data_IF_499469427651
#
_entry.id   IF_499469427651
#
_cell.length_a   1.000
_cell.length_b   1.000
_cell.length_c   1.000
_cell.angle_alpha   90.00
_cell.angle_beta   90.00
_cell.angle_gamma   90.00
#
_symmetry.space_group_name_H-M   'P 1'
#
loop_
_entity.id
_entity.type
_entity.pdbx_description
1 polymer ?
#
# COMPACT_ATOMS: atom_id res chain seq x y z
N UNK A 1 25.48 -32.22 20.91
CA UNK A 1 25.63 -32.36 19.34
C UNK A 1 25.71 -30.98 18.32
N UNK A 2 26.39 -30.95 17.72
CA UNK A 2 26.46 -30.12 16.70
C UNK A 2 25.74 -30.36 15.73
N UNK A 3 25.29 -28.56 15.27
CA UNK A 3 24.95 -28.37 13.97
C UNK A 3 23.63 -28.99 13.12
N UNK A 4 23.01 -27.77 12.60
CA UNK A 4 22.80 -27.66 11.15
C UNK A 4 22.21 -26.35 10.98
N UNK A 5 22.78 -25.22 10.98
CA UNK A 5 22.43 -23.67 10.40
C UNK A 5 21.80 -23.73 9.07
N UNK A 6 21.08 -23.23 8.31
CA UNK A 6 21.20 -23.03 6.99
C UNK A 6 22.08 -21.65 6.08
N UNK A 7 22.85 -22.31 5.25
CA UNK A 7 23.89 -21.11 4.76
C UNK A 7 23.11 -19.49 4.22
N UNK A 8 23.81 -18.65 4.22
CA UNK A 8 23.47 -17.08 3.87
C UNK A 8 22.95 -17.44 2.30
N UNK A 9 21.80 -16.67 2.65
CA UNK A 9 21.17 -15.85 1.33
C UNK A 9 21.65 -14.78 0.90
N UNK A 10 22.64 -13.88 1.63
CA UNK A 10 23.23 -12.75 1.40
C UNK A 10 24.07 -12.76 -0.22
N UNK A 11 24.52 -13.56 -0.49
CA UNK A 11 25.42 -13.76 -1.48
C UNK A 11 24.74 -13.43 -3.11
N UNK A 12 23.35 -13.71 -3.11
CA UNK A 12 22.40 -13.87 -4.36
C UNK A 12 21.87 -12.44 -4.37
N UNK A 13 21.23 -11.88 -3.17
CA UNK A 13 20.48 -10.67 -2.95
C UNK A 13 21.24 -9.33 -3.32
N UNK A 14 23.09 -9.50 -3.60
CA UNK A 14 23.81 -8.04 -3.95
C UNK A 14 23.97 -8.04 -5.39
N UNK A 15 23.62 -9.20 -6.23
CA UNK A 15 23.87 -9.05 -7.34
C UNK A 15 22.86 -8.42 -8.64
N UNK A 16 21.38 -8.64 -7.75
CA UNK A 16 20.48 -7.84 -8.44
C UNK A 16 20.25 -6.31 -7.81
N UNK A 17 20.64 -5.82 -6.84
CA UNK A 17 20.22 -4.65 -6.03
C UNK A 17 20.91 -3.84 -6.77
N UNK A 18 22.36 -3.89 -7.35
CA UNK A 18 23.50 -2.93 -7.89
C UNK A 18 22.07 -2.31 -9.64
N UNK A 19 21.50 -3.10 -10.33
CA UNK A 19 20.82 -2.27 -11.36
C UNK A 19 19.56 -1.80 -11.46
N UNK A 20 18.83 -1.64 -10.75
CA UNK A 20 17.88 -0.65 -10.32
C UNK A 20 18.22 0.81 -10.39
N UNK A 21 17.19 1.48 -11.36
CA UNK A 21 17.60 2.87 -11.87
C UNK A 21 16.09 3.52 -11.60
N UNK A 22 15.62 4.32 -11.50
CA UNK A 22 14.84 5.70 -11.73
C UNK A 22 14.66 6.83 -12.53
N UNK A 23 13.88 7.50 -13.07
CA UNK A 23 13.52 8.97 -12.36
C UNK A 23 11.60 8.48 -11.82
N UNK A 24 11.35 9.56 -10.90
CA UNK A 24 10.16 9.19 -10.30
C UNK A 24 8.89 9.40 -11.86
N UNK A 25 7.98 8.87 -11.59
CA UNK A 25 7.20 8.74 -12.94
C UNK A 25 5.83 9.82 -13.36
N UNK A 26 5.71 10.38 -14.40
CA UNK A 26 4.53 11.24 -14.47
C UNK A 26 3.49 10.47 -15.87
N UNK A 27 2.06 10.67 -15.41
CA UNK A 27 2.01 9.53 -16.61
C UNK A 27 0.73 9.90 -17.76
N UNK A 28 -0.49 9.80 -17.80
CA UNK A 28 -1.15 10.35 -18.70
C UNK A 28 -2.85 10.56 -18.48
N UNK A 29 -3.86 11.46 -18.27
CA UNK A 29 -4.85 10.67 -17.76
C UNK A 29 -5.54 9.44 -18.58
N UNK A 30 -6.29 8.60 -17.62
CA UNK A 30 -6.67 7.47 -18.21
C UNK A 30 -8.22 7.47 -17.97
N UNK A 31 -9.11 7.19 -19.31
CA UNK A 31 -10.59 7.26 -19.68
C UNK A 31 -10.89 5.92 -18.69
N UNK A 32 -12.19 5.88 -18.38
CA UNK A 32 -12.54 4.92 -16.85
C UNK A 32 -13.60 3.89 -17.89
N UNK A 33 -13.67 4.31 -19.73
CA UNK A 33 -14.51 3.64 -20.08
C UNK A 33 -14.06 3.03 -21.18
N UNK A 34 -12.88 2.83 -21.36
CA UNK A 34 -11.98 2.44 -22.39
C UNK A 34 -11.36 1.17 -22.31
N UNK A 35 -12.63 -0.17 -22.56
CA UNK A 35 -11.91 -1.47 -22.01
C UNK A 35 -11.20 -1.87 -23.53
N UNK A 36 -10.27 -1.06 -24.46
CA UNK A 36 -9.82 -1.27 -25.71
C UNK A 36 -8.78 -2.51 -25.60
N UNK A 37 -9.07 -3.56 -25.42
CA UNK A 37 -8.28 -5.21 -25.97
C UNK A 37 -7.40 -4.65 -27.40
N UNK A 38 -6.19 -3.77 -27.29
CA UNK A 38 -5.00 -4.05 -27.83
C UNK A 38 -4.09 -2.64 -27.78
N UNK A 39 -2.98 -3.14 -26.94
CA UNK A 39 -1.91 -2.75 -26.88
C UNK A 39 -0.97 -3.20 -26.11
N UNK A 40 -0.27 -4.00 -27.00
CA UNK A 40 1.48 -4.60 -26.07
C UNK A 40 1.75 -3.18 -25.80
N UNK A 41 2.21 -2.66 -24.68
CA UNK A 41 2.95 -1.09 -24.19
C UNK A 41 4.66 -1.81 -23.91
N UNK A 42 5.49 -1.11 -24.63
CA UNK A 42 7.30 -1.76 -24.52
C UNK A 42 7.71 -0.55 -24.36
N UNK A 43 7.72 -0.15 -22.98
CA UNK A 43 7.98 0.91 -22.09
C UNK A 43 9.65 1.12 -22.20
N UNK A 44 10.38 2.35 -23.66
CA UNK A 44 11.81 2.77 -23.69
C UNK A 44 11.59 4.04 -24.05
N UNK A 45 11.17 5.51 -23.32
CA UNK A 45 11.82 6.40 -23.52
C UNK A 45 10.71 7.07 -22.35
N UNK A 46 12.11 8.13 -21.54
CA UNK A 46 11.68 9.07 -20.83
C UNK A 46 11.36 10.59 -20.62
N UNK A 47 10.82 11.32 -19.70
CA UNK A 47 9.84 12.68 -20.03
C UNK A 47 11.14 14.03 -19.77
N UNK A 48 10.41 14.99 -20.33
CA UNK A 48 10.97 16.08 -19.93
C UNK A 48 10.88 17.13 -18.78
N UNK A 49 11.13 17.84 -18.33
CA UNK A 49 11.28 18.71 -17.29
C UNK A 49 10.70 20.16 -17.42
N UNK A 50 9.26 20.77 -17.03
CA UNK A 50 8.73 21.79 -16.94
C UNK A 50 8.53 22.29 -15.72
N UNK A 51 8.89 23.80 -15.01
CA UNK A 51 9.01 24.21 -13.86
C UNK A 51 7.21 24.46 -13.58
N UNK A 52 6.78 24.35 -12.44
CA UNK A 52 5.48 24.50 -12.29
C UNK A 52 5.98 26.04 -11.43
N UNK A 53 5.61 26.81 -12.24
CA UNK A 53 5.27 28.29 -11.17
C UNK A 53 3.89 27.91 -10.81
N UNK A 54 3.53 28.73 -9.17
CA UNK A 54 2.31 29.22 -8.50
C UNK A 54 1.69 29.84 -9.27
N UNK A 55 0.69 29.83 -9.81
CA UNK A 55 -0.75 30.89 -10.66
C UNK A 55 -1.52 30.07 -9.95
N UNK A 56 -2.68 30.80 -9.20
CA UNK A 56 -3.90 30.49 -8.74
C UNK A 56 -4.96 30.56 -10.12
N UNK A 57 -5.10 29.24 -10.82
CA UNK A 57 -6.47 29.43 -11.55
C UNK A 57 -7.05 28.22 -11.07
N UNK A 58 -8.80 28.05 -11.09
CA UNK A 58 -9.21 26.90 -10.75
C UNK A 58 -9.26 25.78 -11.89
N UNK A 59 -8.90 24.92 -11.87
CA UNK A 59 -8.52 23.26 -12.70
C UNK A 59 -9.86 22.74 -12.79
N UNK A 60 -10.62 23.45 -14.15
CA UNK A 60 -11.74 22.42 -14.21
C UNK A 60 -11.22 20.80 -14.56
N UNK A 61 -10.92 20.25 -13.81
CA UNK A 61 -10.95 18.61 -13.63
C UNK A 61 -12.34 18.24 -14.69
N UNK A 62 -11.87 17.79 -15.83
CA UNK A 62 -12.38 17.52 -17.13
C UNK A 62 -13.14 16.51 -16.27
N UNK A 63 -14.59 16.74 -15.86
CA UNK A 63 -15.50 15.64 -15.47
C UNK A 63 -15.28 14.10 -15.64
N UNK A 64 -15.00 13.73 -16.89
CA UNK A 64 -14.76 12.81 -17.93
C UNK A 64 -13.95 12.05 -17.64
N UNK A 65 -12.89 12.30 -17.07
CA UNK A 65 -11.78 11.59 -16.55
C UNK A 65 -11.27 11.12 -15.31
N UNK A 66 -11.07 10.42 -14.71
CA UNK A 66 -10.69 10.17 -13.45
C UNK A 66 -8.84 10.10 -13.18
N UNK A 67 -8.83 10.27 -12.14
CA UNK A 67 -7.46 10.75 -11.55
C UNK A 67 -6.63 9.61 -12.23
N UNK A 68 -4.59 9.93 -12.59
CA UNK A 68 -4.09 8.97 -12.82
C UNK A 68 -4.34 7.43 -12.25
N UNK A 69 -4.06 7.88 -10.39
CA UNK A 69 -3.97 6.40 -9.39
C UNK A 69 -4.81 5.52 -10.04
N UNK A 70 -6.28 5.90 -10.48
CA UNK A 70 -7.15 4.79 -10.64
C UNK A 70 -6.61 3.58 -11.85
N UNK A 71 -5.37 4.08 -12.69
CA UNK A 71 -5.32 3.11 -13.83
C UNK A 71 -4.21 1.39 -12.92
N UNK A 72 -4.18 2.05 -11.27
CA UNK A 72 -4.01 0.72 -10.85
C UNK A 72 -4.80 -0.62 -10.72
N UNK A 73 -6.44 0.40 -10.68
CA UNK A 73 -7.63 -0.71 -10.09
C UNK A 73 -7.36 -1.62 -11.32
N UNK A 74 -7.13 -0.71 -13.11
CA UNK A 74 -7.42 -2.01 -14.15
C UNK A 74 -5.94 -2.59 -14.49
N UNK A 75 -4.98 -2.63 -13.81
CA UNK A 75 -3.86 -3.43 -13.81
C UNK A 75 -3.83 -4.63 -12.43
N UNK A 76 -4.34 -4.32 -11.43
CA UNK A 76 -4.51 -5.20 -10.52
C UNK A 76 -5.69 -6.14 -11.07
N UNK A 77 -6.75 -5.60 -11.83
CA UNK A 77 -8.32 -6.72 -12.28
C UNK A 77 -7.45 -7.05 -13.86
N UNK A 78 -6.29 -6.79 -14.33
CA UNK A 78 -6.06 -7.02 -15.54
C UNK A 78 -5.64 -8.96 -15.87
N UNK A 79 -5.22 -9.80 -14.54
CA UNK A 79 -5.19 -11.39 -14.96
C UNK A 79 -6.87 -11.59 -15.50
N UNK A 80 -7.80 -11.11 -14.67
CA UNK A 80 -9.34 -11.50 -15.19
C UNK A 80 -9.98 -10.98 -16.43
N UNK A 81 -9.44 -9.82 -16.60
CA UNK A 81 -10.16 -8.74 -17.73
C UNK A 81 -10.35 -9.94 -19.61
N UNK A 82 -9.67 -10.74 -19.48
CA UNK A 82 -10.47 -11.49 -20.34
C UNK A 82 -11.28 -12.92 -20.39
N UNK A 83 -11.12 -13.26 -18.63
CA UNK A 83 -11.75 -14.58 -18.69
C UNK A 83 -13.26 -14.06 -17.58
N UNK A 84 -13.12 -13.04 -16.95
CA UNK A 84 -13.47 -12.71 -15.66
C UNK A 84 -13.39 -14.05 -14.88
N UNK A 85 -14.25 -13.91 -13.69
CA UNK A 85 -13.90 -14.65 -11.92
C UNK A 85 -14.64 -15.18 -12.17
N UNK A 86 -14.48 -16.67 -12.04
CA UNK A 86 -15.63 -17.41 -11.69
C UNK A 86 -15.59 -17.57 -10.09
N UNK A 87 -17.39 -18.67 -9.61
CA UNK A 87 -17.15 -18.76 -8.47
C UNK A 87 -16.02 -19.50 -7.92
N UNK A 88 -15.66 -20.54 -8.52
CA UNK A 88 -14.54 -21.37 -8.38
C UNK A 88 -13.48 -20.80 -7.90
N UNK A 89 -12.94 -19.92 -8.78
CA UNK A 89 -11.18 -18.51 -8.61
C UNK A 89 -12.07 -17.89 -7.41
N UNK A 90 -13.07 -17.79 -6.86
CA UNK A 90 -13.55 -16.87 -5.45
C UNK A 90 -13.05 -17.87 -4.18
N UNK A 91 -13.29 -19.02 -4.25
CA UNK A 91 -13.64 -20.01 -3.41
C UNK A 91 -11.93 -20.51 -3.23
N UNK A 92 -11.33 -20.24 -4.04
CA UNK A 92 -9.86 -20.95 -4.02
C UNK A 92 -8.96 -19.83 -3.23
N UNK A 93 -9.26 -18.57 -3.24
CA UNK A 93 -9.26 -17.90 -2.20
C UNK A 93 -9.70 -17.76 -0.84
N UNK A 94 -9.79 -18.61 -0.07
CA UNK A 94 -10.08 -18.95 1.16
C UNK A 94 -9.36 -19.16 1.85
N UNK A 95 -8.24 -20.18 1.55
CA UNK A 95 -7.00 -20.21 2.71
C UNK A 95 -6.45 -19.21 2.90
N UNK A 96 -6.54 -18.35 1.63
CA UNK A 96 -5.38 -17.02 2.24
C UNK A 96 -6.44 -15.85 2.50
N UNK A 97 -7.71 -15.99 2.92
CA UNK A 97 -8.39 -14.45 3.31
C UNK A 97 -8.69 -14.21 4.85
N UNK A 98 -8.59 -13.38 5.22
CA UNK A 98 -8.99 -13.29 6.83
C UNK A 98 -10.64 -13.34 6.42
N UNK A 99 -11.07 -12.91 5.52
CA UNK A 99 -13.11 -13.12 5.29
C UNK A 99 -13.51 -12.81 4.23
N UNK A 100 -14.43 -13.29 3.97
CA UNK A 100 -15.54 -13.49 2.73
C UNK A 100 -16.25 -12.18 3.18
N UNK A 101 -16.35 -11.37 2.29
CA UNK A 101 -17.62 -10.04 2.12
C UNK A 101 -18.63 -10.30 0.77
N UNK A 102 -19.46 -10.67 1.31
CA UNK A 102 -21.05 -10.90 0.06
C UNK A 102 -21.37 -9.56 0.35
N UNK A 103 -22.09 -9.42 -1.16
CA UNK A 103 -23.07 -8.22 -1.33
C UNK A 103 -23.97 -8.29 -2.10
N UNK A 104 -25.68 -8.61 -1.25
CA UNK A 104 -26.41 -8.85 -2.09
C UNK A 104 -27.75 -8.07 -2.04
N UNK A 105 -28.58 -7.22 -3.08
CA UNK A 105 -29.22 -6.35 -3.37
C UNK A 105 -28.68 -5.16 -1.57
N UNK A 106 -27.69 -4.46 -1.99
CA UNK A 106 -27.23 -3.66 -0.79
C UNK A 106 -27.15 -3.44 0.24
N UNK A 107 -27.04 -5.34 0.97
CA UNK A 107 -26.51 -5.80 2.00
C UNK A 107 -25.36 -6.21 2.15
N UNK A 108 -24.67 -6.15 3.34
CA UNK A 108 -23.24 -6.91 3.47
C UNK A 108 -23.57 -8.23 4.25
N UNK A 109 -22.67 -9.17 3.89
CA UNK A 109 -22.74 -10.31 4.34
C UNK A 109 -21.07 -10.76 4.82
N UNK A 110 -20.78 -10.92 6.07
CA UNK A 110 -19.54 -11.22 6.51
C UNK A 110 -19.28 -12.77 7.31
N UNK A 111 -18.19 -13.69 6.30
CA UNK A 111 -18.26 -14.86 7.02
C UNK A 111 -16.34 -14.52 7.50
N UNK A 112 -15.53 -14.41 8.81
CA UNK A 112 -14.69 -14.39 9.18
C UNK A 112 -13.86 -16.03 8.70
N UNK A 113 -12.72 -16.13 8.14
CA UNK A 113 -12.24 -17.61 8.39
C UNK A 113 -10.97 -17.24 9.51
N UNK A 114 -10.31 -15.95 9.81
CA UNK A 114 -9.43 -15.88 10.50
C UNK A 114 -9.68 -14.39 11.57
N UNK A 115 -8.83 -14.74 12.48
CA UNK A 115 -9.17 -13.33 13.43
C UNK A 115 -7.93 -12.20 12.77
N UNK A 116 -7.87 -11.55 12.33
CA UNK A 116 -7.24 -10.29 12.15
C UNK A 116 -6.19 -10.09 12.72
N UNK A 117 -5.30 -9.23 12.81
CA UNK A 117 -4.01 -8.72 13.33
C UNK A 117 -4.84 -7.31 14.16
N UNK A 118 -5.29 -7.36 15.30
CA UNK A 118 -6.16 -5.82 15.59
C UNK A 118 -7.23 -5.49 15.24
N UNK A 119 -7.52 -4.65 15.36
CA UNK A 119 -9.26 -4.28 14.42
C UNK A 119 -9.21 -4.10 13.28
N UNK A 120 -7.54 -4.71 12.08
CA UNK A 120 -8.08 -3.87 10.86
C UNK A 120 -9.10 -4.50 9.86
N UNK A 121 -9.67 -5.50 10.22
CA UNK A 121 -11.37 -6.01 9.35
C UNK A 121 -12.21 -5.05 9.39
N UNK A 122 -12.34 -4.88 11.11
CA UNK A 122 -13.62 -3.92 11.52
C UNK A 122 -13.63 -2.79 10.89
N UNK A 123 -12.52 -2.07 10.30
CA UNK A 123 -12.00 -0.61 9.88
C UNK A 123 -12.26 -0.93 8.43
N UNK A 124 -11.61 -1.78 7.99
CA UNK A 124 -12.42 -2.10 6.05
C UNK A 124 -13.63 -2.74 5.96
N UNK A 125 -13.91 -3.20 7.25
CA UNK A 125 -15.33 -3.39 6.94
C UNK A 125 -16.20 -1.60 7.03
N UNK A 126 -15.80 -0.60 7.87
CA UNK A 126 -16.88 0.71 8.44
C UNK A 126 -16.55 1.05 6.92
N UNK A 127 -14.75 0.82 6.13
CA UNK A 127 -15.18 1.48 4.58
C UNK A 127 -16.04 1.47 3.77
N UNK A 128 -16.41 0.23 3.78
CA UNK A 128 -17.00 -0.65 2.86
C UNK A 128 -18.39 -0.09 2.96
N UNK A 129 -19.19 -0.11 4.56
CA UNK A 129 -19.74 0.25 4.37
C UNK A 129 -20.08 1.74 4.63
N UNK A 130 -19.54 2.42 4.50
CA UNK A 130 -19.59 4.41 4.25
C UNK A 130 -19.37 3.98 2.25
N UNK A 131 -18.72 3.75 1.96
CA UNK A 131 -18.74 2.93 -0.01
C UNK A 131 -21.12 2.50 0.07
N UNK A 132 -21.04 1.96 0.28
CA UNK A 132 -22.90 1.49 0.53
C UNK A 132 -23.24 2.74 0.71
N UNK A 133 -23.55 3.30 1.71
CA UNK A 133 -24.24 4.84 2.03
C UNK A 133 -24.13 5.90 1.42
N UNK A 134 -23.05 6.33 0.57
CA UNK A 134 -22.61 7.24 -0.26
C UNK A 134 -23.43 6.98 -1.44
N UNK A 135 -23.57 5.84 -2.08
CA UNK A 135 -23.25 5.15 -3.48
C UNK A 135 -24.53 4.45 -2.90
N UNK A 136 -25.35 4.45 -2.93
CA UNK A 136 -26.58 3.62 -2.62
C UNK A 136 -27.02 3.20 -4.51
N UNK A 137 -27.28 1.66 -4.31
CA UNK A 137 -27.73 1.30 -5.78
C UNK A 137 -26.76 1.09 -6.94
N UNK A 138 -25.91 2.18 -6.82
CA UNK A 138 -24.01 2.01 -7.50
C UNK A 138 -23.67 0.65 -7.09
N UNK A 139 -24.03 0.40 -6.20
CA UNK A 139 -22.63 -1.03 -5.94
C UNK A 139 -23.61 -2.08 -5.98
N UNK A 140 -23.11 -3.02 -6.98
CA UNK A 140 -23.48 -4.08 -7.97
C UNK A 140 -23.32 -5.34 -6.54
N UNK A 141 -24.42 -6.46 -6.85
CA UNK A 141 -23.69 -7.25 -5.78
C UNK A 141 -22.46 -8.42 -6.29
N UNK A 142 -21.69 -8.53 -5.18
CA UNK A 142 -20.39 -8.80 -5.28
C UNK A 142 -19.77 -9.75 -4.34
N UNK A 143 -18.73 -10.37 -4.55
CA UNK A 143 -18.78 -11.73 -3.74
C UNK A 143 -16.97 -11.86 -3.65
N UNK A 144 -16.10 -11.14 -2.61
CA UNK A 144 -14.94 -10.45 -2.19
C UNK A 144 -13.94 -11.45 -1.26
N UNK A 145 -12.94 -11.80 -1.36
CA UNK A 145 -12.30 -12.34 -0.80
C UNK A 145 -11.32 -11.61 -0.35
N UNK A 146 -11.11 -10.87 1.05
CA UNK A 146 -10.08 -9.93 1.62
C UNK A 146 -8.77 -10.54 2.40
N UNK A 147 -7.64 -10.43 2.74
CA UNK A 147 -6.36 -10.90 3.61
C UNK A 147 -6.07 -9.74 4.23
N UNK A 148 -6.49 -9.56 5.44
CA UNK A 148 -5.57 -8.44 6.38
C UNK A 148 -4.35 -8.30 6.99
N UNK A 149 -3.39 -9.68 6.15
CA UNK A 149 -2.18 -9.46 6.32
C UNK A 149 -1.04 -8.53 5.98
N UNK A 150 -0.09 -8.43 6.25
CA UNK A 150 1.12 -7.06 5.91
C UNK A 150 1.54 -7.32 4.37
N UNK A 151 1.97 -8.72 4.11
CA UNK A 151 2.31 -9.12 2.97
C UNK A 151 1.78 -9.80 1.67
N UNK A 152 2.08 -9.43 0.68
CA UNK A 152 0.74 -10.04 -0.58
C UNK A 152 1.36 -11.26 -0.43
N UNK A 153 0.44 -11.91 -1.59
CA UNK A 153 0.30 -14.06 -1.32
C UNK A 153 0.00 -14.30 -2.52
N UNK A 154 -0.48 -13.66 -3.50
CA UNK A 154 -1.26 -13.82 -4.62
C UNK A 154 0.48 -14.02 -5.68
N UNK A 155 1.47 -15.05 -5.62
CA UNK A 155 2.59 -15.05 -6.47
C UNK A 155 2.03 -15.40 -7.96
N UNK A 156 2.79 -14.85 -8.76
CA UNK A 156 2.52 -15.05 -10.31
C UNK A 156 3.42 -16.11 -10.59
N UNK A 157 4.33 -16.63 -10.19
CA UNK A 157 5.13 -17.79 -10.27
C UNK A 157 4.20 -18.75 -10.20
N UNK A 158 3.13 -18.94 -9.13
CA UNK A 158 2.36 -20.14 -8.95
C UNK A 158 1.51 -19.97 -10.25
N UNK A 159 0.53 -18.96 -10.62
CA UNK A 159 -0.02 -19.22 -12.07
C UNK A 159 0.25 -19.28 -13.46
N UNK A 160 1.44 -19.25 -13.63
CA UNK A 160 2.58 -18.96 -14.47
C UNK A 160 2.35 -20.14 -15.54
N UNK A 161 1.59 -21.37 -15.76
CA UNK A 161 1.59 -22.10 -16.02
C UNK A 161 1.27 -22.86 -17.61
N UNK A 162 2.03 -23.80 -18.58
CA UNK A 162 2.06 -23.79 -19.69
C UNK A 162 1.02 -25.24 -20.14
N UNK A 163 -0.05 -24.99 -19.28
CA UNK A 163 -0.79 -26.61 -19.53
C UNK A 163 -2.31 -25.92 -19.31
N UNK A 164 -3.53 -27.01 -18.87
CA UNK A 164 -4.77 -27.07 -18.54
C UNK A 164 -5.12 -27.11 -17.24
N UNK A 165 -3.56 -27.53 -16.51
CA UNK A 165 -3.57 -27.02 -14.81
C UNK A 165 -2.71 -25.53 -14.41
N UNK A 166 -2.68 -24.26 -15.36
CA UNK A 166 -2.63 -23.21 -15.37
C UNK A 166 -3.93 -22.63 -14.91
N UNK A 167 -3.93 -22.68 -13.59
CA UNK A 167 -5.10 -22.03 -12.65
C UNK A 167 -5.17 -20.42 -12.89
N UNK A 168 -6.11 -19.93 -13.11
CA UNK A 168 -6.42 -18.71 -12.86
C UNK A 168 -6.02 -18.04 -11.51
N UNK A 169 -5.73 -17.19 -11.56
CA UNK A 169 -5.30 -16.92 -9.84
C UNK A 169 -6.29 -16.50 -9.28
N UNK A 170 -6.72 -16.73 -7.65
CA UNK A 170 -7.59 -16.16 -7.38
C UNK A 170 -7.72 -14.66 -6.61
N UNK A 171 -8.71 -13.88 -6.98
CA UNK A 171 -8.63 -12.90 -6.80
C UNK A 171 -8.85 -12.49 -5.33
N UNK A 172 -7.70 -12.24 -4.99
CA UNK A 172 -7.72 -11.46 -3.40
C UNK A 172 -7.36 -9.80 -3.11
N UNK A 173 -8.33 -9.62 -2.24
CA UNK A 173 -8.43 -8.19 -1.87
C UNK A 173 -7.33 -7.74 -1.06
N UNK A 174 -6.33 -7.01 -0.58
CA UNK A 174 -5.45 -6.62 -0.08
C UNK A 174 -5.02 -5.19 -0.04
N UNK A 175 -4.02 -4.88 1.33
CA UNK A 175 -3.63 -3.57 1.39
C UNK A 175 -2.33 -3.22 0.77
N UNK A 176 -1.64 -4.34 -0.14
CA UNK A 176 -0.27 -3.79 -0.70
C UNK A 176 -0.15 -4.98 -1.69
N UNK A 177 0.48 -4.92 -2.62
CA UNK A 177 1.11 -5.42 -3.54
C UNK A 177 2.36 -4.90 -4.11
N UNK A 178 3.19 -6.05 -5.19
CA UNK A 178 4.44 -5.86 -5.53
C UNK A 178 4.11 -6.58 -6.90
N UNK A 179 5.33 -6.36 -8.30
CA UNK A 179 5.32 -6.49 -9.18
C UNK A 179 5.81 -8.51 -9.31
N UNK A 180 5.83 -9.12 -7.77
CA UNK A 180 5.76 -10.45 -7.90
C UNK A 180 4.54 -10.76 -7.75
N UNK A 181 3.39 -10.65 -7.57
CA UNK A 181 2.10 -10.44 -7.11
C UNK A 181 0.84 -10.07 -7.86
N UNK A 182 -0.10 -11.30 -7.86
CA UNK A 182 -1.75 -10.43 -8.37
C UNK A 182 -2.84 -10.32 -7.31
N UNK A 183 -2.65 -9.59 -6.10
CA UNK A 183 -3.37 -9.17 -5.08
C UNK A 183 -3.85 -7.76 -5.16
N UNK A 184 -5.31 -7.73 -5.23
CA UNK A 184 -5.75 -6.62 -5.93
C UNK A 184 -5.52 -5.37 -4.00
N UNK A 185 -5.30 -4.70 -4.69
CA UNK A 185 -4.50 -3.23 -3.58
C UNK A 185 -6.39 -2.68 -3.36
N UNK A 186 -6.22 -2.39 -2.18
CA UNK A 186 -7.55 -2.03 -1.20
C UNK A 186 -7.17 -0.80 -0.77
N UNK A 187 -7.89 0.20 -0.51
CA UNK A 187 -7.17 1.60 0.59
C UNK A 187 -7.23 0.56 2.03
N UNK A 188 -6.40 0.84 2.80
CA UNK A 188 -6.28 0.02 4.03
C UNK A 188 -7.01 0.76 4.70
N UNK A 189 -6.99 -0.26 6.18
CA UNK A 189 -7.76 0.48 7.37
C UNK A 189 -7.09 1.83 8.06
N UNK A 190 -6.30 1.94 7.53
CA UNK A 190 -5.41 3.31 8.51
C UNK A 190 -5.83 4.87 7.94
N UNK A 191 -6.81 4.18 6.87
CA UNK A 191 -7.70 5.62 5.74
C UNK A 191 -8.99 6.22 6.99
N UNK A 192 -9.15 4.49 7.95
CA UNK A 192 -10.45 5.77 8.68
C UNK A 192 -9.85 4.71 10.03
N UNK A 193 -8.31 5.02 10.40
CA UNK A 193 -7.86 5.41 11.57
C UNK A 193 -7.11 3.85 12.09
N UNK A 194 -6.36 4.14 13.10
CA UNK A 194 -6.02 2.56 13.68
C UNK A 194 -5.63 3.44 15.07
N UNK A 195 -6.40 3.26 15.96
CA UNK A 195 -6.53 3.61 17.03
C UNK A 195 -5.48 2.86 17.97
N UNK A 196 -5.51 1.50 17.83
CA UNK A 196 -4.28 0.65 18.42
C UNK A 196 -3.14 1.78 18.47
N UNK A 197 -2.96 2.46 17.53
CA UNK A 197 -1.62 2.89 17.43
C UNK A 197 -1.34 4.22 17.51
N UNK A 198 -2.61 4.73 17.51
CA UNK A 198 -3.21 6.33 18.20
C UNK A 198 -2.74 7.46 16.78
N UNK A 199 -2.94 6.55 15.43
CA UNK A 199 -3.26 7.42 14.28
C UNK A 199 -4.69 7.40 13.83
N UNK A 200 -4.94 8.59 13.65
CA UNK A 200 -6.24 9.73 13.61
C UNK A 200 -6.53 8.80 12.15
N UNK A 201 -8.05 8.79 11.87
CA UNK A 201 -8.82 9.12 10.75
C UNK A 201 -7.90 9.98 9.37
N UNK A 202 -7.88 9.60 8.13
CA UNK A 202 -6.93 10.40 7.45
C UNK A 202 -7.32 12.04 6.97
N UNK A 203 -8.66 12.54 7.38
CA UNK A 203 -9.02 13.63 7.44
C UNK A 203 -8.74 14.47 8.52
N UNK A 204 -9.01 13.63 9.55
CA UNK A 204 -8.44 14.45 11.10
C UNK A 204 -6.60 14.49 10.45
N UNK A 205 -5.55 13.82 10.54
CA UNK A 205 -4.66 13.19 10.42
C UNK A 205 -4.01 14.28 9.57
N UNK A 206 -5.00 14.12 8.36
CA UNK A 206 -4.40 15.41 7.27
C UNK A 206 -4.38 16.61 7.61
N UNK A 207 -5.00 17.00 8.81
CA UNK A 207 -5.28 18.45 9.11
C UNK A 207 -4.20 18.93 10.24
N UNK A 208 -4.07 18.06 10.78
CA UNK A 208 -3.21 17.96 11.86
C UNK A 208 -1.42 18.28 11.09
N UNK A 209 -1.42 17.24 10.19
CA UNK A 209 0.18 16.96 9.40
C UNK A 209 0.15 18.58 8.59
N UNK A 210 -0.89 19.51 8.35
CA UNK A 210 -0.90 20.52 7.69
C UNK A 210 -0.70 21.98 8.31
N UNK A 211 -1.22 21.48 9.58
CA UNK A 211 -0.74 22.76 10.70
C UNK A 211 0.21 22.51 10.98
N UNK A 212 0.68 20.74 11.71
CA UNK A 212 2.18 20.68 12.11
C UNK A 212 3.06 21.10 10.89
N UNK A 213 3.01 21.09 10.00
CA UNK A 213 4.18 21.64 8.68
C UNK A 213 4.17 22.98 8.30
N UNK A 214 3.00 23.77 9.16
CA UNK A 214 2.82 25.32 9.32
C UNK A 214 3.97 25.95 9.84
N UNK A 215 4.05 24.62 10.86
CA UNK A 215 4.56 25.41 12.50
C UNK A 215 6.41 25.98 12.31
N UNK A 216 7.21 25.02 11.03
CA UNK A 216 8.24 25.46 10.94
C UNK A 216 8.50 25.76 9.39
N UNK A 217 9.12 27.07 8.89
CA UNK A 217 9.15 27.49 7.32
C UNK A 217 10.28 26.53 7.37
N UNK A 218 10.04 26.06 5.59
CA UNK A 218 10.93 25.27 5.21
C UNK A 218 12.74 25.19 5.25
N UNK A 219 13.00 26.65 5.21
CA UNK A 219 14.94 26.55 5.49
C UNK A 219 14.87 26.88 6.95
N UNK A 220 13.93 27.12 8.06
CA UNK A 220 14.41 27.01 9.08
C UNK A 220 14.26 25.68 9.95
N UNK A 221 14.27 24.62 8.94
CA UNK A 221 13.63 22.91 9.63
C UNK A 221 15.09 22.56 9.85
N UNK A 222 15.55 21.68 10.52
CA UNK A 222 16.67 21.16 10.73
C UNK A 222 17.57 20.32 9.25
N UNK A 223 18.67 20.64 9.15
CA UNK A 223 19.29 19.84 8.06
C UNK A 223 19.71 18.61 8.26
N UNK A 224 18.92 17.60 8.71
CA UNK A 224 19.00 16.24 9.00
C UNK A 224 17.91 15.40 8.36
N UNK A 225 18.15 14.36 7.68
CA UNK A 225 17.04 13.02 7.28
C UNK A 225 16.66 12.44 8.62
N UNK A 226 15.18 12.69 9.11
CA UNK A 226 14.78 11.95 10.17
C UNK A 226 13.86 10.79 10.15
N UNK A 227 14.37 10.01 10.33
CA UNK A 227 13.57 8.93 10.66
C UNK A 227 13.34 8.35 11.87
N UNK A 228 12.21 7.44 12.27
CA UNK A 228 11.70 6.83 13.81
C UNK A 228 11.37 6.24 13.12
N UNK A 229 10.78 4.60 13.53
CA UNK A 229 10.32 3.38 13.37
C UNK A 229 10.82 2.03 13.82
N UNK A 230 10.02 1.04 13.42
CA UNK A 230 10.50 -0.42 13.68
C UNK A 230 11.44 -0.82 13.28
N UNK A 231 12.93 -0.40 13.24
CA UNK A 231 13.66 -1.07 12.41
C UNK A 231 13.85 -2.54 12.28
N UNK A 232 13.45 -3.50 13.18
CA UNK A 232 13.37 -5.06 13.01
C UNK A 232 12.27 -5.45 12.00
N UNK A 233 11.48 -4.95 11.56
CA UNK A 233 10.67 -5.31 10.55
C UNK A 233 11.63 -5.55 8.93
N UNK A 234 12.50 -4.95 8.48
CA UNK A 234 13.27 -5.66 7.44
C UNK A 234 14.84 -4.78 7.78
N UNK A 235 15.72 -5.90 6.95
CA UNK A 235 17.08 -5.41 6.86
C UNK A 235 17.57 -4.06 6.29
N UNK A 236 16.75 -3.52 5.30
CA UNK A 236 16.57 -2.55 5.05
C UNK A 236 16.67 -1.36 6.30
N UNK A 237 16.10 -1.16 6.80
CA UNK A 237 15.56 -0.17 8.28
C UNK A 237 16.72 -0.41 9.37
N UNK A 238 16.93 -1.95 9.83
CA UNK A 238 18.22 -2.28 10.59
C UNK A 238 19.43 -1.80 9.87
N UNK A 239 19.60 -1.88 8.96
CA UNK A 239 20.74 -1.39 8.16
C UNK A 239 20.91 0.11 8.48
N UNK A 240 19.60 1.08 8.07
CA UNK A 240 19.91 2.06 8.04
C UNK A 240 19.77 2.93 10.11
N UNK A 241 19.74 2.16 10.87
CA UNK A 241 20.51 2.49 12.31
C UNK A 241 21.70 2.77 12.02
N UNK A 242 22.72 1.93 11.53
CA UNK A 242 23.96 2.18 11.18
C UNK A 242 24.49 3.67 10.81
N UNK A 243 23.57 4.22 10.29
CA UNK A 243 23.56 5.61 10.23
C UNK A 243 23.28 6.77 11.46
N UNK A 244 22.37 5.97 12.38
CA UNK A 244 22.66 7.04 13.94
C UNK A 244 23.70 7.67 13.38
N UNK A 245 24.09 8.64 14.96
CA UNK A 245 25.09 9.67 14.90
C UNK A 245 26.29 8.80 15.78
N UNK A 246 27.29 8.47 15.40
CA UNK A 246 28.33 8.48 15.73
C UNK A 246 29.37 9.67 16.29
N UNK A 247 30.46 8.69 17.18
CA UNK A 247 31.71 9.94 17.82
C UNK A 247 32.21 10.16 16.93
N UNK A 248 32.00 9.54 15.91
CA UNK A 248 33.60 9.72 14.19
C UNK A 248 32.99 10.24 13.35
N UNK A 249 31.28 10.01 12.72
CA UNK A 249 31.23 10.60 11.88
C UNK A 249 29.50 11.21 11.94
N UNK A 250 29.42 12.02 11.42
CA UNK A 250 27.55 12.44 11.51
C UNK A 250 27.53 12.87 9.77
N UNK A 251 26.41 11.59 9.78
CA UNK A 251 25.99 11.21 8.25
C UNK A 251 24.92 12.23 7.96
N UNK A 252 24.63 13.16 8.63
CA UNK A 252 23.34 14.19 9.00
C UNK A 252 22.16 13.52 8.60
N UNK A 253 22.11 11.89 9.79
CA UNK A 253 20.84 11.16 9.42
C UNK A 253 20.28 11.49 11.31
N UNK A 254 19.31 11.28 11.30
CA UNK A 254 18.69 11.41 12.52
C UNK A 254 17.58 10.29 12.89
N UNK A 255 18.45 9.04 12.70
CA UNK A 255 17.57 7.66 12.66
C UNK A 255 17.43 6.94 14.24
N UNK A 256 16.00 6.85 14.76
CA UNK A 256 15.78 6.24 16.61
C UNK A 256 15.03 5.08 15.68
N UNK A 257 15.27 3.40 16.39
CA UNK A 257 14.61 2.91 16.79
C UNK A 257 13.38 3.21 17.81
N UNK A 258 12.18 2.91 17.39
CA UNK A 258 10.72 3.09 18.08
C UNK A 258 10.81 1.58 18.75
N UNK A 259 10.68 1.58 19.89
CA UNK A 259 10.17 0.08 20.93
C UNK A 259 8.93 0.26 21.13
N UNK A 260 8.01 -0.61 20.26
CA UNK A 260 6.79 -0.51 19.99
C UNK A 260 5.95 -1.13 21.62
N UNK A 261 6.98 -1.75 22.62
CA UNK A 261 6.28 -2.47 23.77
C UNK A 261 6.69 -1.23 24.79
N UNK A 262 7.31 -0.11 24.71
CA UNK A 262 7.26 1.24 25.25
C UNK A 262 6.28 2.29 24.69
N UNK A 263 5.99 2.14 23.18
CA UNK A 263 5.18 3.23 23.07
C UNK A 263 3.42 2.83 23.24
N UNK A 264 3.41 1.23 23.30
CA UNK A 264 2.32 0.50 23.66
C UNK A 264 1.68 0.86 25.16
N UNK A 265 2.74 1.01 26.00
CA UNK A 265 2.30 1.42 27.43
C UNK A 265 2.27 3.28 27.72
N UNK A 266 2.94 3.81 26.65
CA UNK A 266 2.69 5.23 27.03
C UNK A 266 1.33 5.56 25.95
N UNK A 267 0.96 4.74 25.17
CA UNK A 267 -0.19 5.30 24.10
C UNK A 267 -0.09 6.15 22.96
N UNK A 268 1.14 5.48 22.73
CA UNK A 268 2.13 6.11 21.18
C UNK A 268 2.10 8.00 20.98
N UNK A 269 2.08 8.58 22.29
CA UNK A 269 1.77 9.72 22.34
C UNK A 269 3.04 10.52 21.83
N UNK A 270 4.24 9.64 21.56
CA UNK A 270 5.77 10.26 21.27
C UNK A 270 5.61 9.60 19.69
N UNK A 271 4.58 9.32 18.94
CA UNK A 271 4.84 8.97 17.54
C UNK A 271 3.77 9.99 17.01
N UNK A 272 3.34 10.73 17.40
CA UNK A 272 2.21 11.49 16.42
C UNK A 272 3.02 12.04 15.06
N UNK A 273 2.75 11.79 14.16
CA UNK A 273 3.16 11.88 12.58
C UNK A 273 3.61 13.44 12.39
N UNK A 274 2.46 14.63 13.29
CA UNK A 274 2.60 15.78 13.08
C UNK A 274 3.63 16.82 13.93
N UNK A 275 4.28 16.13 14.67
CA UNK A 275 5.37 16.59 15.60
C UNK A 275 6.66 16.26 14.76
N UNK A 276 6.95 15.30 13.25
CA UNK A 276 7.70 15.35 12.78
C UNK A 276 7.95 16.12 11.60
N UNK A 277 7.58 17.10 11.77
CA UNK A 277 7.42 18.13 10.40
C UNK A 277 8.94 18.96 10.83
N UNK A 278 10.08 18.81 11.40
CA UNK A 278 10.84 19.77 12.45
C UNK A 278 11.83 19.38 11.21
N UNK A 279 12.69 18.85 10.48
CA UNK A 279 13.32 18.01 9.23
C UNK A 279 12.84 18.34 8.33
N UNK A 280 14.28 18.69 7.38
CA UNK A 280 14.03 18.49 5.81
C UNK A 280 14.21 17.25 5.39
#
# INVERSE_FOLDING_TARGET
MLSLLPKPIGARIEVELQNYPRKEVEFSPVNCTAYSRREKWHSRRGPTIEKEEEDAIGERQNENTCPEYFQWIHEDLKPWAGTGITREMVERGRGKATFRLVIVGGRVYVEKYLEAYQRRDIFTLWGILQLLRWYPDKIPDLDLMFSCEDQPNIFIGNYSGPGPNSMAPPPLFRYCGDDDTLDIVFPDWSFWGWPEINIKPWETLMKELKEGNGRKKWINRENYAYWKGNAFISMPRYKLLKCSRSTQHDWKARVYMQDWHKEVKQGFKNSNLADQCFSR
#
